data_IF_942812609201
#
_entry.id   IF_942812609201
#
_cell.length_a   1.000
_cell.length_b   1.000
_cell.length_c   1.000
_cell.angle_alpha   90.00
_cell.angle_beta   90.00
_cell.angle_gamma   90.00
#
_symmetry.space_group_name_H-M   'P 1'
#
loop_
_entity.id
_entity.type
_entity.pdbx_description
1 polymer ?
#
# COMPACT_ATOMS: atom_id res chain seq x y z
N UNK A 1 58.53 54.23 34.81
CA UNK A 1 57.72 52.76 35.08
C UNK A 1 57.67 52.38 33.65
N UNK A 2 58.17 51.19 33.12
CA UNK A 2 57.62 50.75 31.94
C UNK A 2 57.13 49.42 32.35
N UNK A 3 56.01 49.18 31.59
CA UNK A 3 55.32 47.98 31.19
C UNK A 3 55.48 47.15 30.34
N UNK A 4 55.45 46.41 30.32
CA UNK A 4 56.15 45.04 30.07
C UNK A 4 54.62 44.32 29.82
N UNK A 5 54.68 44.64 27.87
CA UNK A 5 53.39 43.58 27.39
C UNK A 5 54.19 42.31 26.60
N UNK A 6 53.70 40.99 27.45
CA UNK A 6 53.57 39.92 26.98
C UNK A 6 52.59 39.44 26.15
N UNK A 7 53.14 39.08 24.94
CA UNK A 7 52.10 38.53 23.57
C UNK A 7 52.25 37.02 24.16
N UNK A 8 51.47 36.38 24.24
CA UNK A 8 51.27 35.13 24.12
C UNK A 8 50.41 34.52 22.62
N UNK A 9 51.50 34.03 22.11
CA UNK A 9 50.78 33.70 20.53
C UNK A 9 50.50 32.12 21.32
N UNK A 10 49.15 31.65 21.18
CA UNK A 10 48.06 30.38 21.02
C UNK A 10 48.87 29.93 19.80
N UNK A 11 49.25 28.83 19.50
CA UNK A 11 49.59 28.12 18.38
C UNK A 11 47.97 26.98 18.50
N UNK A 12 47.48 26.63 17.86
CA UNK A 12 46.08 26.46 17.66
C UNK A 12 46.28 25.27 16.05
N UNK A 13 47.11 24.13 17.28
CA UNK A 13 47.62 22.54 16.22
C UNK A 13 45.84 22.52 16.03
N UNK A 14 45.34 22.24 14.71
CA UNK A 14 44.04 22.04 14.59
C UNK A 14 44.49 20.22 13.97
N UNK A 15 44.28 19.57 14.60
CA UNK A 15 44.10 18.52 14.16
C UNK A 15 42.74 18.38 13.31
N UNK A 16 43.26 18.29 12.30
CA UNK A 16 42.27 18.25 10.80
C UNK A 16 42.22 16.32 10.72
N UNK A 17 41.59 15.48 11.15
CA UNK A 17 40.99 14.26 11.17
C UNK A 17 40.33 14.52 9.69
N UNK A 18 41.83 13.90 8.70
CA UNK A 18 41.66 13.03 7.57
C UNK A 18 40.28 12.02 7.69
N UNK A 19 39.26 12.01 7.57
CA UNK A 19 38.54 10.61 7.50
C UNK A 19 38.88 10.59 6.02
N UNK A 20 39.74 9.44 6.03
CA UNK A 20 40.10 8.66 4.71
C UNK A 20 38.85 8.00 4.65
N UNK A 21 38.53 8.23 3.44
CA UNK A 21 37.04 7.97 2.86
C UNK A 21 37.50 6.82 2.39
N UNK A 22 38.03 5.36 3.06
CA UNK A 22 38.51 4.20 1.99
C UNK A 22 37.74 4.00 0.88
N UNK A 23 38.83 4.10 -0.18
CA UNK A 23 38.13 4.29 -1.76
C UNK A 23 38.20 3.01 -2.26
N UNK A 24 37.10 2.80 -2.98
CA UNK A 24 37.13 1.31 -3.57
C UNK A 24 38.01 1.41 -4.80
N UNK A 25 38.97 0.09 -4.46
CA UNK A 25 40.03 -0.25 -5.46
C UNK A 25 39.77 -0.94 -6.36
N UNK A 26 38.53 -1.91 -6.12
CA UNK A 26 38.40 -3.27 -7.50
C UNK A 26 36.93 -2.97 -8.02
N UNK A 27 36.51 -2.97 -9.32
CA UNK A 27 35.41 -3.33 -9.77
C UNK A 27 34.76 -4.89 -9.19
N UNK A 28 33.80 -5.23 -9.06
CA UNK A 28 33.69 -6.55 -9.54
C UNK A 28 32.32 -7.09 -10.34
N UNK A 29 32.50 -8.50 -10.91
CA UNK A 29 31.93 -8.72 -12.01
C UNK A 29 31.55 -10.40 -11.67
N UNK A 30 29.91 -9.84 -11.97
CA UNK A 30 29.69 -11.62 -11.27
C UNK A 30 29.43 -12.63 -12.07
N UNK A 31 29.75 -14.06 -12.55
CA UNK A 31 29.11 -14.62 -13.40
C UNK A 31 28.55 -16.06 -13.37
N UNK A 32 28.20 -16.39 -14.11
CA UNK A 32 27.56 -18.15 -13.88
C UNK A 32 26.62 -18.48 -13.22
N UNK A 33 25.91 -17.37 -13.05
CA UNK A 33 24.27 -17.40 -12.45
C UNK A 33 23.09 -17.06 -13.24
N UNK A 34 22.15 -18.05 -13.77
CA UNK A 34 20.95 -18.36 -14.77
C UNK A 34 20.13 -17.87 -14.17
N UNK A 35 18.86 -17.01 -14.91
CA UNK A 35 17.83 -16.27 -14.27
C UNK A 35 17.81 -15.06 -14.15
N UNK A 36 17.22 -13.96 -14.66
CA UNK A 36 17.17 -12.37 -14.58
C UNK A 36 17.05 -11.95 -13.00
N UNK A 37 16.07 -12.69 -12.05
CA UNK A 37 15.22 -12.34 -11.19
C UNK A 37 16.84 -12.96 -10.37
N UNK A 38 17.16 -14.05 -10.73
CA UNK A 38 18.36 -14.56 -9.77
C UNK A 38 19.41 -13.51 -9.99
N UNK A 39 19.97 -13.31 -11.24
CA UNK A 39 21.07 -12.15 -11.55
C UNK A 39 20.74 -11.07 -10.48
N UNK A 40 19.77 -10.20 -10.84
CA UNK A 40 19.11 -9.02 -10.26
C UNK A 40 19.59 -9.02 -8.69
N UNK A 41 18.84 -9.81 -7.75
CA UNK A 41 18.99 -9.99 -6.60
C UNK A 41 20.37 -10.28 -6.10
N UNK A 42 21.07 -10.88 -6.37
CA UNK A 42 22.11 -10.73 -6.32
C UNK A 42 23.25 -9.59 -6.53
N UNK A 43 23.03 -9.04 -7.83
CA UNK A 43 23.81 -7.89 -7.70
C UNK A 43 23.49 -6.97 -6.83
N UNK A 44 21.89 -6.95 -6.66
CA UNK A 44 21.71 -5.80 -5.17
C UNK A 44 22.08 -6.14 -4.07
N UNK A 45 22.37 -7.38 -3.59
CA UNK A 45 23.26 -7.82 -2.04
C UNK A 45 24.38 -7.49 -2.28
N UNK A 46 25.12 -7.92 -3.24
CA UNK A 46 26.42 -7.80 -3.81
C UNK A 46 26.99 -5.91 -3.49
N UNK A 47 25.68 -5.02 -4.41
CA UNK A 47 25.91 -3.61 -4.27
C UNK A 47 25.48 -2.76 -2.35
N UNK A 48 25.02 -3.79 -1.81
CA UNK A 48 24.70 -4.09 -0.25
C UNK A 48 26.38 -3.56 0.37
N UNK A 49 26.97 -4.48 -0.06
CA UNK A 49 28.77 -4.30 0.42
C UNK A 49 29.25 -2.89 0.54
N UNK A 50 29.73 -2.27 1.62
CA UNK A 50 30.60 -1.12 1.68
C UNK A 50 31.53 -0.57 0.46
N UNK A 51 31.58 0.17 0.17
CA UNK A 51 32.81 0.61 -1.28
C UNK A 51 34.09 0.99 -0.49
N UNK A 52 34.02 1.02 0.81
CA UNK A 52 35.21 1.47 1.48
C UNK A 52 35.80 -0.62 1.92
N UNK A 53 34.77 -1.36 1.38
CA UNK A 53 35.19 -3.00 1.46
C UNK A 53 35.90 -3.67 0.52
N UNK A 54 35.92 -2.48 -0.81
CA UNK A 54 36.18 -3.21 -1.90
C UNK A 54 37.01 -3.13 -1.94
N UNK A 55 37.99 -3.51 -1.85
CA UNK A 55 39.94 -3.62 -1.60
C UNK A 55 40.40 -5.06 -2.26
N UNK A 56 39.58 -6.10 -2.68
CA UNK A 56 40.16 -7.55 -3.50
C UNK A 56 40.58 -8.39 -2.20
N UNK A 57 40.84 -8.27 -1.14
CA UNK A 57 41.36 -8.35 0.18
C UNK A 57 40.11 -10.12 -0.03
N UNK A 58 40.96 -10.76 0.83
CA UNK A 58 40.39 -11.98 1.26
C UNK A 58 38.48 -12.00 2.19
N UNK A 59 39.35 -10.80 2.93
CA UNK A 59 37.63 -10.20 3.57
C UNK A 59 36.79 -9.90 3.12
N UNK A 60 37.14 -9.36 1.77
CA UNK A 60 36.23 -8.73 0.48
C UNK A 60 35.74 -9.54 -0.11
N UNK A 61 36.48 -10.86 -0.98
CA UNK A 61 36.00 -12.10 -1.39
C UNK A 61 35.06 -12.82 -0.65
N UNK A 62 35.01 -12.79 1.26
CA UNK A 62 34.17 -13.51 1.66
C UNK A 62 32.64 -12.86 2.07
N UNK A 63 32.90 -11.67 2.10
CA UNK A 63 31.55 -10.53 2.26
C UNK A 63 30.74 -11.23 0.73
N UNK A 64 31.49 -11.00 -0.26
CA UNK A 64 30.99 -11.12 -1.91
C UNK A 64 30.36 -12.90 -2.06
N UNK A 65 31.41 -13.66 -1.59
CA UNK A 65 30.64 -15.17 -1.36
C UNK A 65 29.32 -15.14 -0.77
N UNK A 66 29.10 -14.40 0.91
CA UNK A 66 27.97 -14.50 1.29
C UNK A 66 26.87 -13.55 0.91
N UNK A 67 26.90 -12.79 0.63
CA UNK A 67 26.05 -12.13 -0.30
C UNK A 67 25.33 -12.48 -1.43
N UNK A 68 26.53 -13.35 -2.43
CA UNK A 68 25.75 -14.33 -3.98
C UNK A 68 25.03 -15.35 -3.10
N UNK A 69 25.65 -16.35 -2.12
CA UNK A 69 24.71 -16.81 -1.69
C UNK A 69 23.03 -16.88 -0.61
N UNK A 70 23.47 -15.43 0.09
CA UNK A 70 21.99 -14.39 0.51
C UNK A 70 20.84 -14.15 -0.86
N UNK A 71 21.41 -13.54 -2.04
CA UNK A 71 20.99 -13.34 -3.16
C UNK A 71 20.25 -14.79 -3.72
N UNK A 72 21.04 -16.14 -3.54
CA UNK A 72 20.96 -16.90 -4.67
C UNK A 72 19.74 -17.88 -3.05
N UNK A 73 20.19 -17.79 -2.21
CA UNK A 73 19.24 -18.79 -0.92
C UNK A 73 17.61 -18.81 -1.54
N UNK A 74 17.14 -17.34 -1.67
CA UNK A 74 15.65 -16.98 -1.96
C UNK A 74 14.73 -17.89 -3.15
N UNK A 75 15.66 -18.41 -4.45
CA UNK A 75 15.75 -19.18 -5.35
C UNK A 75 16.01 -20.58 -5.56
N UNK A 76 15.98 -20.68 -4.29
CA UNK A 76 15.82 -22.09 -3.30
C UNK A 76 17.62 -23.13 -3.75
N UNK A 77 18.61 -22.12 -4.51
CA UNK A 77 19.94 -22.50 -4.70
C UNK A 77 20.78 -22.13 -2.92
N UNK A 78 20.72 -23.31 -2.41
CA UNK A 78 21.36 -23.30 -0.70
C UNK A 78 22.95 -23.99 -1.00
N UNK A 79 23.65 -24.55 -2.17
CA UNK A 79 24.82 -25.01 -2.04
C UNK A 79 26.02 -24.37 -2.65
N UNK A 80 25.64 -22.91 -2.63
CA UNK A 80 26.42 -22.18 -3.85
C UNK A 80 27.68 -22.09 -3.51
N UNK A 81 28.94 -22.03 -4.43
CA UNK A 81 29.95 -21.74 -4.75
C UNK A 81 30.83 -20.58 -5.36
N UNK A 82 31.87 -19.60 -5.03
CA UNK A 82 32.37 -18.45 -5.71
C UNK A 82 33.63 -18.78 -5.26
N UNK A 83 34.44 -18.48 -7.35
CA UNK A 83 35.86 -18.22 -7.32
C UNK A 83 36.08 -16.91 -7.81
N UNK A 84 37.01 -17.08 -7.41
CA UNK A 84 37.65 -15.51 -7.46
C UNK A 84 38.86 -15.09 -8.37
N UNK A 85 39.10 -14.50 -9.66
CA UNK A 85 39.74 -13.73 -10.51
C UNK A 85 40.24 -12.96 -10.42
N UNK A 86 41.20 -12.29 -9.82
CA UNK A 86 41.75 -10.84 -10.30
C UNK A 86 42.87 -10.37 -11.78
N UNK A 87 41.77 -9.57 -12.68
CA UNK A 87 42.37 -9.16 -13.56
C UNK A 87 42.51 -7.78 -13.16
N UNK A 88 44.11 -7.06 -13.29
CA UNK A 88 44.86 -6.00 -13.60
C UNK A 88 44.03 -5.29 -15.02
N UNK A 89 43.73 -3.77 -14.89
CA UNK A 89 43.68 -2.97 -15.53
C UNK A 89 44.40 -1.89 -15.76
N UNK A 90 44.99 -1.75 -17.00
CA UNK A 90 45.74 -0.21 -16.97
C UNK A 90 44.81 1.30 -17.08
N UNK A 91 45.55 1.87 -16.07
CA UNK A 91 44.42 2.88 -15.88
C UNK A 91 42.79 2.90 -15.48
N UNK A 92 42.52 1.97 -15.10
CA UNK A 92 41.39 1.89 -14.28
C UNK A 92 41.57 0.79 -12.97
N UNK A 93 40.31 0.58 -12.36
CA UNK A 93 40.34 -0.06 -11.31
C UNK A 93 40.90 -1.56 -11.65
N UNK A 94 41.23 -2.11 -10.66
CA UNK A 94 41.39 -4.20 -11.06
C UNK A 94 39.87 -4.71 -11.36
N UNK A 95 39.86 -5.79 -11.97
CA UNK A 95 38.40 -6.49 -11.52
C UNK A 95 38.51 -7.46 -11.07
N UNK A 96 37.45 -7.53 -10.37
CA UNK A 96 37.36 -8.73 -9.62
C UNK A 96 36.25 -9.66 -10.17
N UNK A 97 36.76 -10.84 -10.36
CA UNK A 97 35.23 -11.53 -11.11
C UNK A 97 35.49 -12.41 -10.50
N UNK A 98 33.99 -12.32 -10.13
CA UNK A 98 33.21 -13.75 -9.10
C UNK A 98 32.15 -14.96 -9.93
N UNK A 99 33.05 -16.07 -10.49
CA UNK A 99 32.73 -17.16 -10.92
C UNK A 99 31.99 -17.63 -10.26
N UNK A 100 30.85 -17.72 -9.97
CA UNK A 100 29.50 -18.45 -9.19
C UNK A 100 29.31 -19.69 -9.79
N UNK A 101 29.12 -20.82 -8.80
CA UNK A 101 28.60 -22.62 -9.29
C UNK A 101 27.04 -22.21 -8.43
N UNK A 102 26.38 -21.81 -8.61
CA UNK A 102 25.14 -21.94 -8.21
C UNK A 102 24.49 -23.16 -7.15
N UNK A 103 24.98 -24.39 -7.40
CA UNK A 103 24.47 -25.58 -7.21
C UNK A 103 23.41 -26.09 -7.83
N UNK A 104 22.92 -27.12 -7.34
CA UNK A 104 21.59 -27.91 -7.47
C UNK A 104 20.30 -27.24 -6.69
N UNK A 105 19.21 -26.58 -7.12
CA UNK A 105 18.18 -25.91 -6.37
C UNK A 105 17.49 -26.74 -5.86
N UNK A 106 16.82 -26.59 -4.42
CA UNK A 106 15.76 -27.06 -4.01
C UNK A 106 14.67 -27.10 -4.41
N UNK A 107 13.97 -27.90 -4.69
CA UNK A 107 12.38 -28.17 -5.01
C UNK A 107 11.47 -28.37 -3.41
N UNK A 108 10.47 -28.19 -4.03
CA UNK A 108 9.37 -28.64 -3.29
C UNK A 108 8.67 -30.20 -2.72
N UNK A 109 9.19 -30.59 -1.95
CA UNK A 109 8.68 -31.93 -1.53
C UNK A 109 7.38 -32.48 -1.03
N UNK A 110 6.92 -31.13 -0.56
CA UNK A 110 5.69 -31.06 0.27
C UNK A 110 5.16 -29.86 0.72
N UNK A 111 3.53 -29.72 1.21
CA UNK A 111 3.01 -28.39 1.45
C UNK A 111 2.04 -29.51 2.54
N UNK A 112 2.48 -28.44 3.62
CA UNK A 112 1.49 -28.89 4.72
C UNK A 112 0.96 -27.50 5.32
N UNK A 113 -0.62 -27.12 4.86
CA UNK A 113 -0.77 -26.01 5.35
C UNK A 113 -2.35 -25.81 5.78
N UNK A 114 -2.61 -25.44 7.14
CA UNK A 114 -3.61 -26.22 7.58
C UNK A 114 -4.17 -24.73 8.09
N UNK A 115 -5.64 -24.20 8.27
CA UNK A 115 -6.70 -23.37 8.52
C UNK A 115 -7.34 -24.13 9.43
N UNK A 116 -7.52 -23.49 10.66
CA UNK A 116 -8.34 -24.03 11.89
C UNK A 116 -9.51 -22.35 12.12
N UNK A 117 -9.93 -22.87 12.90
CA UNK A 117 -11.19 -22.15 13.39
C UNK A 117 -12.09 -21.85 12.30
N UNK A 118 -13.25 -20.85 12.45
CA UNK A 118 -14.33 -20.67 11.50
C UNK A 118 -14.05 -20.66 10.15
N UNK A 119 -13.11 -19.86 9.92
CA UNK A 119 -12.32 -19.42 8.00
C UNK A 119 -12.04 -21.32 7.60
N UNK A 120 -11.98 -22.01 7.94
CA UNK A 120 -11.52 -23.52 7.61
C UNK A 120 -12.82 -23.97 6.81
N UNK A 121 -13.49 -23.35 7.22
CA UNK A 121 -15.18 -23.78 6.30
C UNK A 121 -15.56 -22.35 5.56
N UNK A 122 -14.87 -21.49 5.34
CA UNK A 122 -15.15 -20.31 4.78
C UNK A 122 -14.16 -20.49 2.76
N UNK A 123 -15.18 -20.49 2.06
CA UNK A 123 -15.23 -20.65 0.64
C UNK A 123 -13.53 -19.74 0.01
N UNK A 124 -13.43 -18.63 0.89
CA UNK A 124 -12.41 -17.82 0.08
C UNK A 124 -10.92 -18.33 0.85
N UNK A 125 -10.73 -19.16 1.80
CA UNK A 125 -9.93 -19.81 2.28
C UNK A 125 -9.37 -20.87 1.59
N UNK A 126 -10.50 -21.56 1.11
CA UNK A 126 -10.53 -22.96 0.32
C UNK A 126 -10.26 -22.28 -0.95
N UNK A 127 -10.73 -21.57 -1.62
CA UNK A 127 -10.07 -21.00 -2.73
C UNK A 127 -8.56 -20.60 -2.69
N UNK A 128 -7.94 -19.84 -1.38
CA UNK A 128 -6.46 -19.94 -1.58
C UNK A 128 -5.31 -21.32 -1.70
N UNK A 129 -6.06 -22.46 -1.59
CA UNK A 129 -5.37 -23.63 -1.69
C UNK A 129 -5.11 -23.82 -3.14
N UNK A 130 -5.60 -23.60 -4.38
CA UNK A 130 -4.93 -23.57 -5.63
C UNK A 130 -4.15 -22.62 -5.74
N UNK A 131 -3.19 -21.73 -5.21
CA UNK A 131 -1.82 -20.85 -5.12
C UNK A 131 -0.72 -21.68 -4.34
N UNK A 132 -0.98 -22.95 -3.60
CA UNK A 132 0.22 -23.56 -3.46
C UNK A 132 1.29 -24.06 -4.22
N UNK A 133 2.12 -24.18 -4.28
CA UNK A 133 3.21 -24.71 -5.43
C UNK A 133 2.93 -26.42 -5.44
N UNK A 134 3.33 -27.28 -6.51
CA UNK A 134 3.16 -28.44 -7.04
C UNK A 134 4.14 -28.71 -6.31
N UNK A 135 4.12 -30.18 -5.97
CA UNK A 135 5.73 -30.90 -5.88
C UNK A 135 6.66 -31.32 -7.19
N UNK A 136 7.73 -30.94 -6.72
CA UNK A 136 8.83 -30.95 -8.15
C UNK A 136 8.89 -29.18 -8.43
N UNK A 137 8.18 -27.85 -8.10
CA UNK A 137 8.32 -26.65 -8.41
C UNK A 137 9.44 -26.21 -7.43
N UNK A 138 10.24 -25.32 -8.07
CA UNK A 138 11.64 -24.95 -7.36
C UNK A 138 10.79 -24.03 -5.90
N UNK A 139 11.95 -23.79 -5.34
CA UNK A 139 11.70 -22.96 -3.99
C UNK A 139 11.62 -21.72 -4.57
N UNK A 140 11.00 -20.92 -3.78
CA UNK A 140 11.14 -19.41 -3.90
C UNK A 140 10.37 -18.85 -2.83
N UNK A 141 11.27 -17.99 -1.77
CA UNK A 141 10.95 -17.76 -0.45
C UNK A 141 9.54 -16.57 -0.67
N UNK A 142 9.70 -16.09 -1.33
CA UNK A 142 9.02 -14.78 -2.35
C UNK A 142 7.50 -15.61 -2.27
N UNK A 143 7.17 -16.34 -3.05
CA UNK A 143 5.82 -17.24 -3.18
C UNK A 143 5.15 -18.02 -1.88
N UNK A 144 6.32 -18.37 -0.36
CA UNK A 144 6.10 -18.80 0.61
C UNK A 144 5.35 -17.36 1.52
N UNK A 145 6.07 -16.03 1.23
CA UNK A 145 5.87 -14.91 2.27
C UNK A 145 4.13 -14.73 1.84
N UNK A 146 4.34 -14.41 0.32
CA UNK A 146 3.38 -14.14 -0.42
C UNK A 146 1.59 -14.42 -0.19
N UNK A 147 1.78 -15.98 0.00
CA UNK A 147 1.16 -16.98 0.21
C UNK A 147 0.45 -16.81 1.86
N UNK A 148 1.56 -16.62 2.86
CA UNK A 148 1.42 -16.00 4.20
C UNK A 148 0.40 -15.20 4.26
N UNK A 149 1.16 -13.93 3.35
CA UNK A 149 0.64 -12.81 3.53
C UNK A 149 -0.50 -12.48 3.12
N UNK A 150 -0.84 -13.12 2.18
CA UNK A 150 -2.60 -13.48 1.49
C UNK A 150 -3.75 -14.28 2.47
N UNK A 151 -3.18 -15.38 3.24
CA UNK A 151 -3.68 -15.54 4.57
C UNK A 151 -4.29 -14.52 5.00
N UNK A 152 -3.05 -13.82 5.85
CA UNK A 152 -3.44 -12.76 6.85
C UNK A 152 -3.88 -11.39 6.31
N UNK A 153 -4.24 -11.46 4.96
CA UNK A 153 -4.57 -10.14 4.60
C UNK A 153 -6.51 -10.87 4.42
N UNK A 154 -6.56 -12.02 3.98
CA UNK A 154 -7.43 -12.43 3.79
C UNK A 154 -8.53 -12.25 5.08
N UNK A 155 -7.75 -12.74 6.17
CA UNK A 155 -8.56 -12.88 7.77
C UNK A 155 -9.00 -11.79 7.99
N UNK A 156 -8.29 -10.04 7.79
CA UNK A 156 -8.42 -8.80 8.03
C UNK A 156 -9.53 -8.64 7.67
N UNK A 157 -9.40 -8.84 6.50
CA UNK A 157 -10.51 -8.07 5.39
C UNK A 157 -11.65 -9.14 5.63
N UNK A 158 -11.84 -10.28 6.49
CA UNK A 158 -13.57 -11.02 6.09
C UNK A 158 -13.55 -11.32 7.71
N UNK A 159 -12.92 -10.23 8.68
CA UNK A 159 -13.36 -9.74 10.29
C UNK A 159 -12.88 -11.57 10.76
N UNK A 160 -11.72 -11.93 10.32
CA UNK A 160 -11.06 -12.98 11.52
C UNK A 160 -9.90 -12.29 12.11
N UNK A 161 -10.18 -11.28 13.08
CA UNK A 161 -9.42 -10.08 13.87
C UNK A 161 -8.28 -11.05 14.23
N UNK A 162 -8.53 -12.23 15.15
CA UNK A 162 -7.85 -12.78 16.03
C UNK A 162 -6.77 -14.10 15.65
N UNK A 163 -7.03 -14.19 14.11
CA UNK A 163 -6.39 -14.89 13.37
C UNK A 163 -4.50 -14.77 13.49
N UNK A 164 -4.19 -15.95 13.90
CA UNK A 164 -2.47 -15.61 13.76
C UNK A 164 -2.00 -17.06 13.23
N UNK A 165 -0.72 -17.21 13.12
CA UNK A 165 0.00 -18.63 12.88
C UNK A 165 0.41 -18.62 13.96
N UNK A 166 0.00 -20.81 13.91
CA UNK A 166 1.01 -21.48 15.09
C UNK A 166 1.83 -21.68 15.00
N UNK A 167 2.03 -22.29 13.40
CA UNK A 167 2.96 -22.37 12.91
C UNK A 167 3.14 -22.02 11.42
N UNK A 168 4.72 -21.10 11.22
CA UNK A 168 4.68 -20.60 9.82
C UNK A 168 6.31 -20.67 9.89
N UNK A 169 6.79 -21.59 8.85
CA UNK A 169 8.36 -22.08 8.18
C UNK A 169 8.39 -23.02 6.93
N UNK A 170 8.96 -22.32 6.70
CA UNK A 170 9.89 -23.06 4.91
C UNK A 170 10.70 -23.69 5.58
N UNK A 171 10.77 -25.14 5.61
CA UNK A 171 11.80 -25.88 6.03
C UNK A 171 12.58 -26.41 4.49
N UNK A 172 14.04 -26.23 4.91
CA UNK A 172 14.91 -26.71 3.77
C UNK A 172 16.08 -27.85 4.19
N UNK A 173 16.24 -29.09 3.54
CA UNK A 173 16.69 -29.63 3.65
C UNK A 173 18.00 -29.60 2.30
N UNK A 174 19.16 -29.07 2.69
CA UNK A 174 20.22 -29.13 1.12
C UNK A 174 20.75 -30.07 1.24
N UNK A 175 20.77 -30.84 2.30
CA UNK A 175 21.26 -32.47 1.42
C UNK A 175 20.33 -33.06 0.78
N UNK A 176 19.33 -32.88 0.58
CA UNK A 176 18.28 -33.73 -0.43
C UNK A 176 17.43 -32.58 -1.24
N UNK A 177 17.94 -31.30 -1.36
CA UNK A 177 17.69 -30.43 -2.06
C UNK A 177 16.27 -30.45 -2.35
N UNK A 178 15.44 -30.77 -1.18
CA UNK A 178 13.43 -30.60 -1.22
C UNK A 178 13.46 -29.43 0.41
N UNK A 179 12.28 -29.04 0.08
CA UNK A 179 11.84 -28.47 1.00
C UNK A 179 10.43 -28.84 1.48
N UNK A 180 9.66 -28.07 2.49
CA UNK A 180 7.93 -28.39 3.08
C UNK A 180 7.78 -26.74 3.36
N UNK A 181 6.36 -26.52 3.23
CA UNK A 181 5.87 -25.63 3.59
C UNK A 181 5.20 -25.95 4.89
N UNK A 182 5.33 -25.55 6.13
CA UNK A 182 4.42 -25.99 7.67
C UNK A 182 3.89 -24.24 7.73
N UNK A 183 2.40 -24.50 7.36
CA UNK A 183 1.67 -23.57 7.74
C UNK A 183 0.72 -24.55 8.60
N UNK A 184 0.52 -23.53 10.05
CA UNK A 184 -0.83 -23.51 10.73
C UNK A 184 -1.38 -22.46 11.14
N UNK A 185 -2.71 -21.79 10.62
CA UNK A 185 -3.31 -20.95 10.64
C UNK A 185 -4.66 -21.00 11.65
N UNK A 186 -4.84 -20.40 12.63
CA UNK A 186 -5.96 -20.61 13.74
C UNK A 186 -6.34 -19.16 13.64
N UNK A 187 -8.15 -18.78 12.71
CA UNK A 187 -8.49 -17.86 12.70
C UNK A 187 -9.23 -17.12 14.11
N UNK A 188 -9.38 -18.19 14.85
CA UNK A 188 -10.53 -17.92 15.99
C UNK A 188 -11.39 -17.63 15.01
N UNK A 189 -12.69 -16.72 16.05
CA UNK A 189 -14.24 -16.63 15.55
C UNK A 189 -14.17 -15.39 15.09
N UNK A 190 -15.14 -15.17 13.76
CA UNK A 190 -15.19 -14.44 12.78
C UNK A 190 -16.29 -13.07 13.72
N UNK A 191 -15.72 -11.93 13.24
CA UNK A 191 -16.50 -10.57 13.89
C UNK A 191 -17.24 -10.48 13.23
N UNK A 192 -18.48 -9.64 13.87
CA UNK A 192 -19.64 -9.04 13.49
C UNK A 192 -19.51 -7.79 13.41
N UNK A 193 -20.49 -6.91 12.80
CA UNK A 193 -20.68 -5.39 13.27
C UNK A 193 -21.23 -5.25 14.65
N UNK A 194 -21.33 -4.56 15.17
CA UNK A 194 -21.75 -3.90 16.57
C UNK A 194 -22.93 -2.92 16.42
N UNK A 195 -22.70 -1.52 16.95
CA UNK A 195 -23.14 -1.00 17.35
C UNK A 195 -22.91 0.58 16.12
N UNK A 196 -23.66 0.71 15.38
CA UNK A 196 -23.52 1.96 14.16
C UNK A 196 -24.08 3.13 14.89
N UNK A 197 -23.21 4.28 14.86
CA UNK A 197 -23.03 5.66 15.40
C UNK A 197 -22.70 6.78 14.32
N UNK A 198 -23.99 7.52 14.52
CA UNK A 198 -23.24 9.00 13.43
C UNK A 198 -23.21 9.96 14.50
N UNK A 199 -22.20 10.93 14.00
CA UNK A 199 -22.01 12.08 14.84
C UNK A 199 -21.25 13.42 14.00
N UNK A 200 -22.04 14.59 14.43
CA UNK A 200 -21.49 15.72 13.56
C UNK A 200 -22.48 15.55 12.19
N UNK A 201 -23.51 15.12 12.03
CA UNK A 201 -24.65 15.24 10.54
C UNK A 201 -25.52 16.23 11.14
N UNK A 202 -25.86 16.91 10.16
CA UNK A 202 -26.74 17.68 9.69
C UNK A 202 -28.03 17.02 9.26
N UNK A 203 -28.03 15.85 8.80
CA UNK A 203 -28.70 15.44 7.83
C UNK A 203 -29.77 14.23 9.13
N UNK A 204 -31.23 14.02 9.03
CA UNK A 204 -31.79 13.56 10.04
C UNK A 204 -31.10 12.23 9.90
N UNK A 205 -31.36 11.27 11.35
CA UNK A 205 -30.84 9.71 11.68
C UNK A 205 -31.39 8.78 10.58
N UNK A 206 -32.64 8.77 10.27
CA UNK A 206 -33.66 8.33 9.76
C UNK A 206 -32.80 7.97 8.48
N UNK A 207 -32.40 9.04 7.69
CA UNK A 207 -31.89 9.17 6.09
C UNK A 207 -30.71 8.23 6.53
N UNK A 208 -30.07 8.42 7.33
CA UNK A 208 -28.55 8.14 7.08
C UNK A 208 -28.67 6.47 7.55
N UNK A 209 -29.76 5.88 8.22
CA UNK A 209 -30.09 4.75 8.67
C UNK A 209 -30.19 3.77 7.71
N UNK A 210 -31.00 4.65 6.52
CA UNK A 210 -31.55 4.16 5.17
C UNK A 210 -30.76 3.84 4.11
N UNK A 211 -29.00 4.58 4.43
CA UNK A 211 -27.61 4.40 3.64
C UNK A 211 -27.18 3.76 4.01
N UNK A 212 -27.28 2.65 4.92
CA UNK A 212 -26.69 1.34 5.15
C UNK A 212 -26.47 0.50 4.34
N UNK A 213 -25.55 -0.24 4.14
CA UNK A 213 -25.39 -1.60 3.58
C UNK A 213 -24.89 -2.66 4.57
N UNK A 214 -24.80 -2.32 5.88
CA UNK A 214 -24.34 -3.16 6.94
C UNK A 214 -25.85 -3.35 7.91
N UNK A 215 -25.36 -4.18 8.63
CA UNK A 215 -26.75 -4.53 9.80
C UNK A 215 -25.73 -4.63 11.54
N UNK A 216 -25.95 -4.42 12.52
CA UNK A 216 -25.63 -5.06 13.25
C UNK A 216 -25.68 -6.61 13.35
N UNK A 217 -25.34 -7.47 13.83
CA UNK A 217 -24.95 -8.88 13.58
C UNK A 217 -24.96 -9.29 12.12
N UNK A 218 -24.73 -8.56 11.37
CA UNK A 218 -23.96 -9.05 9.65
C UNK A 218 -22.34 -9.49 10.11
N UNK A 219 -22.18 -10.20 9.58
CA UNK A 219 -20.42 -10.64 9.48
C UNK A 219 -19.37 -9.14 8.92
N UNK A 220 -18.31 -8.93 10.03
CA UNK A 220 -17.84 -8.04 9.77
C UNK A 220 -17.21 -8.02 8.37
N UNK A 221 -16.65 -7.09 7.17
CA UNK A 221 -15.77 -7.21 6.15
C UNK A 221 -15.46 -5.61 6.09
N UNK A 222 -13.71 -5.97 5.75
CA UNK A 222 -13.40 -4.76 5.54
C UNK A 222 -13.49 -3.89 4.56
N UNK A 223 -14.40 -4.59 3.09
CA UNK A 223 -14.94 -4.07 1.83
C UNK A 223 -16.17 -2.89 2.28
N UNK A 224 -17.24 -3.18 3.43
CA UNK A 224 -18.08 -2.93 3.31
C UNK A 224 -18.06 -1.67 3.96
N UNK A 225 -16.94 -0.80 4.65
CA UNK A 225 -16.37 0.33 5.00
C UNK A 225 -16.02 1.29 4.00
N UNK A 226 -15.74 0.67 3.11
CA UNK A 226 -15.12 1.24 2.01
C UNK A 226 -16.57 1.75 1.21
N UNK A 227 -17.63 0.88 0.78
CA UNK A 227 -18.78 1.25 0.47
C UNK A 227 -19.77 2.33 1.12
N UNK A 228 -20.07 2.04 2.15
CA UNK A 228 -20.37 3.08 3.43
C UNK A 228 -19.54 4.54 3.30
N UNK A 229 -18.32 4.13 2.75
CA UNK A 229 -17.52 5.65 2.88
C UNK A 229 -17.85 6.43 1.40
N UNK A 230 -18.00 5.48 0.56
CA UNK A 230 -18.28 5.90 -0.93
C UNK A 230 -20.12 5.91 -0.33
N UNK A 231 -20.53 5.48 -0.63
CA UNK A 231 -22.02 5.80 -0.20
C UNK A 231 -22.81 7.64 -0.03
N UNK A 232 -22.05 7.74 1.15
CA UNK A 232 -21.79 8.69 2.01
C UNK A 232 -21.24 9.87 1.41
N UNK A 233 -19.73 9.96 1.06
CA UNK A 233 -19.74 10.67 0.07
C UNK A 233 -20.34 10.98 -1.24
N UNK A 234 -20.45 10.53 -1.69
CA UNK A 234 -21.35 10.50 -2.79
C UNK A 234 -22.70 11.79 -2.76
N UNK A 235 -23.22 11.55 -1.63
CA UNK A 235 -24.33 12.63 -1.70
C UNK A 235 -24.04 13.76 -1.63
N UNK A 236 -22.85 14.24 -1.59
CA UNK A 236 -22.26 16.03 -1.38
C UNK A 236 -22.88 16.83 -0.05
N UNK A 237 -23.55 16.21 1.09
CA UNK A 237 -23.84 16.87 1.95
C UNK A 237 -22.98 16.98 3.06
N UNK A 238 -21.59 15.78 2.68
CA UNK A 238 -20.73 16.10 3.64
C UNK A 238 -19.12 16.76 3.23
N UNK A 239 -18.74 17.31 3.71
CA UNK A 239 -17.24 17.79 3.44
C UNK A 239 -16.24 16.58 4.07
N UNK A 240 -16.08 15.70 4.72
CA UNK A 240 -15.90 14.96 4.96
C UNK A 240 -16.47 13.40 5.70
N UNK A 241 -16.49 12.60 5.48
CA UNK A 241 -16.77 11.21 5.77
C UNK A 241 -15.68 10.34 6.31
N UNK A 242 -15.58 10.33 7.99
CA UNK A 242 -14.79 9.57 8.38
C UNK A 242 -15.66 8.18 9.39
N UNK A 243 -14.81 7.03 9.03
CA UNK A 243 -15.34 5.88 9.59
C UNK A 243 -14.45 5.43 10.87
N UNK A 244 -14.40 5.06 11.79
CA UNK A 244 -13.84 4.43 13.35
C UNK A 244 -13.99 2.91 13.60
N UNK A 245 -13.75 2.24 13.12
CA UNK A 245 -14.36 0.83 14.01
C UNK A 245 -13.47 1.13 14.99
N UNK A 246 -14.67 0.65 15.91
CA UNK A 246 -14.20 0.53 17.18
C UNK A 246 -13.95 -1.36 17.55
N UNK A 247 -13.05 -1.97 18.33
CA UNK A 247 -13.30 -3.39 18.02
C UNK A 247 -13.10 -3.77 20.01
N UNK A 248 -14.62 -4.56 19.74
CA UNK A 248 -14.69 -5.44 21.17
C UNK A 248 -14.48 -6.69 21.23
N UNK A 249 -13.16 -7.10 21.71
CA UNK A 249 -12.50 -8.28 21.83
C UNK A 249 -13.41 -9.14 22.19
N UNK A 250 -13.72 -9.17 23.51
CA UNK A 250 -14.80 -10.02 24.52
C UNK A 250 -16.16 -10.24 23.44
N UNK A 251 -16.46 -9.50 23.40
CA UNK A 251 -18.12 -9.49 22.09
C UNK A 251 -17.66 -10.53 21.03
N UNK A 252 -16.67 -10.27 20.46
CA UNK A 252 -16.12 -10.46 18.77
C UNK A 252 -16.95 -9.70 18.35
N UNK A 253 -16.95 -8.34 18.46
CA UNK A 253 -18.19 -7.04 17.79
C UNK A 253 -17.10 -6.03 17.34
N UNK A 254 -17.44 -5.45 16.38
CA UNK A 254 -17.09 -3.98 15.64
C UNK A 254 -18.25 -3.34 15.82
N UNK A 255 -18.10 -2.19 16.31
CA UNK A 255 -18.80 -1.27 16.50
C UNK A 255 -18.23 -0.12 15.35
N UNK A 256 -19.50 0.97 14.30
CA UNK A 256 -18.52 1.31 13.88
C UNK A 256 -19.29 2.85 13.92
N UNK A 257 -18.52 4.03 14.31
CA UNK A 257 -18.63 5.24 14.24
C UNK A 257 -18.69 6.04 12.87
N UNK A 258 -19.43 6.83 12.52
CA UNK A 258 -19.15 7.92 11.52
C UNK A 258 -19.51 9.04 11.96
N UNK A 259 -18.07 9.81 11.85
CA UNK A 259 -17.55 11.03 12.02
C UNK A 259 -18.59 11.87 10.45
N UNK A 260 -19.44 12.77 10.30
CA UNK A 260 -19.84 13.60 8.99
C UNK A 260 -20.06 14.43 9.02
N UNK A 261 -18.58 15.04 8.70
CA UNK A 261 -18.74 16.71 8.56
C UNK A 261 -19.85 17.26 7.28
N UNK A 262 -20.49 18.28 8.05
CA UNK A 262 -21.34 19.10 7.26
C UNK A 262 -20.44 20.15 5.87
N UNK A 263 -20.88 20.01 4.59
CA UNK A 263 -20.32 20.75 3.53
C UNK A 263 -21.12 22.09 3.86
N UNK A 264 -20.49 23.27 3.75
CA UNK A 264 -20.97 24.45 3.71
C UNK A 264 -22.44 24.88 3.08
N UNK A 265 -23.25 25.88 3.20
CA UNK A 265 -24.37 25.46 2.85
C UNK A 265 -24.65 26.31 1.71
N UNK A 266 -23.72 26.92 1.29
CA UNK A 266 -23.61 27.67 -0.08
C UNK A 266 -21.52 27.76 -0.55
N UNK A 267 -21.82 27.37 -2.11
CA UNK A 267 -20.62 27.14 -2.61
C UNK A 267 -21.05 27.91 -4.09
N UNK A 268 -20.17 29.03 -4.46
CA UNK A 268 -20.64 29.90 -5.55
C UNK A 268 -18.59 29.91 -6.37
N UNK A 269 -19.23 29.76 -7.48
CA UNK A 269 -18.38 29.22 -8.38
C UNK A 269 -17.92 30.38 -9.39
N UNK A 270 -17.34 31.26 -9.61
CA UNK A 270 -16.93 32.12 -10.98
C UNK A 270 -15.94 31.74 -11.75
N UNK A 271 -16.66 31.70 -13.12
CA UNK A 271 -15.49 31.66 -14.12
C UNK A 271 -15.75 32.51 -15.66
N UNK A 272 -14.66 32.90 -15.44
CA UNK A 272 -14.10 34.26 -16.47
C UNK A 272 -13.17 33.45 -17.86
N UNK A 273 -13.48 33.53 -18.59
CA UNK A 273 -12.75 32.63 -20.13
C UNK A 273 -13.00 33.46 -21.38
N UNK A 274 -12.19 32.92 -22.34
CA UNK A 274 -12.11 33.56 -23.68
C UNK A 274 -12.19 32.22 -24.42
N UNK A 275 -13.30 31.95 -25.65
CA UNK A 275 -12.92 31.13 -26.42
C UNK A 275 -13.18 30.59 -27.50
N UNK A 276 -12.63 30.28 -28.70
CA UNK A 276 -12.51 31.01 -30.23
C UNK A 276 -13.47 30.85 -31.24
N UNK A 277 -14.24 30.42 -30.74
CA UNK A 277 -15.27 29.77 -31.02
C UNK A 277 -17.07 30.91 -30.11
N UNK A 278 -16.72 30.90 -29.06
CA UNK A 278 -18.02 31.90 -28.59
C UNK A 278 -17.44 33.24 -27.71
N UNK A 279 -16.14 33.27 -27.81
CA UNK A 279 -15.51 35.05 -27.09
C UNK A 279 -15.70 35.02 -25.70
N UNK A 280 -15.08 36.02 -25.19
CA UNK A 280 -15.40 36.29 -23.90
C UNK A 280 -16.54 35.66 -23.50
N UNK A 281 -16.39 34.79 -21.83
CA UNK A 281 -17.55 34.10 -21.65
C UNK A 281 -17.33 34.87 -19.59
N UNK A 282 -18.31 34.74 -19.10
CA UNK A 282 -18.61 34.42 -17.77
C UNK A 282 -19.90 33.25 -17.39
N UNK A 283 -19.26 32.80 -16.66
CA UNK A 283 -20.05 31.30 -16.09
C UNK A 283 -19.82 31.44 -14.04
N UNK A 284 -21.39 31.46 -14.20
CA UNK A 284 -21.47 31.68 -12.09
C UNK A 284 -22.44 30.31 -11.79
N UNK A 285 -21.42 29.46 -10.78
CA UNK A 285 -22.29 28.60 -10.67
C UNK A 285 -22.36 28.83 -8.91
N UNK A 286 -23.65 28.40 -8.79
CA UNK A 286 -24.15 28.36 -6.87
C UNK A 286 -24.62 26.61 -6.79
N UNK A 287 -24.11 25.91 -5.53
CA UNK A 287 -24.76 25.33 -5.49
C UNK A 287 -25.03 25.20 -3.83
N UNK A 288 -26.32 24.75 -3.47
CA UNK A 288 -26.63 24.41 -2.03
C UNK A 288 -26.44 22.69 -1.94
N UNK A 289 -25.55 22.30 -1.73
CA UNK A 289 -25.32 20.47 -1.39
C UNK A 289 -26.64 20.32 -0.29
N UNK A 290 -26.99 21.19 0.93
CA UNK A 290 -27.95 20.40 1.55
C UNK A 290 -28.94 22.16 2.10
N UNK A 291 -30.29 21.52 1.85
CA UNK A 291 -30.96 22.71 2.34
C UNK A 291 -31.51 22.47 3.57
N UNK A 292 -32.05 21.44 3.82
CA UNK A 292 -33.01 20.86 5.15
C UNK A 292 -32.28 19.85 5.64
N UNK A 293 -32.85 19.28 6.92
CA UNK A 293 -32.32 18.17 7.30
C UNK A 293 -32.81 16.77 6.47
N UNK A 294 -33.61 16.67 5.56
CA UNK A 294 -34.04 15.63 4.79
C UNK A 294 -32.99 15.59 3.54
N UNK A 295 -31.97 16.26 3.98
CA UNK A 295 -31.17 16.52 2.51
C UNK A 295 -31.46 16.84 1.24
N UNK A 296 -32.55 17.66 1.10
CA UNK A 296 -32.50 18.72 -0.08
C UNK A 296 -31.49 19.46 -0.80
N UNK A 297 -31.34 19.39 -2.07
CA UNK A 297 -30.34 20.20 -2.50
C UNK A 297 -30.46 21.11 -3.59
N UNK A 298 -29.73 22.15 -4.13
CA UNK A 298 -30.24 22.97 -5.10
C UNK A 298 -28.24 23.36 -6.00
N UNK A 299 -28.82 23.14 -7.44
CA UNK A 299 -27.48 24.08 -7.97
C UNK A 299 -28.44 24.73 -9.33
N UNK A 300 -27.72 25.72 -9.33
CA UNK A 300 -28.12 26.03 -10.47
C UNK A 300 -26.74 27.00 -11.52
N UNK A 301 -26.81 27.03 -12.98
CA UNK A 301 -25.48 27.70 -13.46
C UNK A 301 -26.08 28.54 -14.54
N UNK A 302 -25.33 29.69 -14.77
CA UNK A 302 -25.51 30.73 -15.83
C UNK A 302 -24.68 31.17 -16.33
N UNK A 303 -24.41 30.50 -17.59
CA UNK A 303 -23.18 30.87 -18.54
C UNK A 303 -23.75 31.93 -19.97
N UNK A 304 -23.00 32.89 -20.15
CA UNK A 304 -22.93 34.07 -20.38
C UNK A 304 -21.84 34.60 -21.59
N UNK A 305 -22.32 34.37 -22.71
CA UNK A 305 -21.09 35.08 -23.72
C UNK A 305 -21.94 36.10 -24.97
N UNK A 306 -21.62 36.19 -26.14
CA UNK A 306 -22.01 37.01 -26.93
C UNK A 306 -23.15 35.81 -27.66
N UNK A 307 -23.00 35.29 -28.17
CA UNK A 307 -23.50 34.21 -29.20
C UNK A 307 -24.58 32.95 -28.22
N UNK A 308 -23.74 33.00 -27.01
CA UNK A 308 -24.50 31.82 -26.34
C UNK A 308 -24.40 32.47 -25.12
N UNK A 309 -25.88 32.01 -24.59
CA UNK A 309 -26.80 32.18 -23.48
C UNK A 309 -27.21 31.23 -22.61
N UNK A 310 -27.09 30.45 -21.47
CA UNK A 310 -27.30 29.55 -21.20
C UNK A 310 -27.91 29.30 -19.21
N UNK A 311 -29.08 29.12 -18.85
CA UNK A 311 -29.36 29.21 -17.26
C UNK A 311 -29.94 27.79 -17.14
N UNK A 312 -29.43 27.16 -16.15
CA UNK A 312 -30.12 26.21 -15.27
C UNK A 312 -30.19 25.86 -14.18
N UNK A 313 -30.94 25.50 -13.79
CA UNK A 313 -31.51 25.21 -12.28
C UNK A 313 -32.21 23.95 -12.00
N UNK A 314 -31.77 23.05 -10.81
CA UNK A 314 -31.77 21.87 -9.98
C UNK A 314 -32.02 21.80 -9.29
N UNK A 315 -33.59 21.18 -8.46
CA UNK A 315 -33.43 20.59 -7.29
C UNK A 315 -34.34 19.47 -7.06
N UNK A 316 -33.28 19.01 -6.17
CA UNK A 316 -33.28 17.76 -5.85
C UNK A 316 -33.57 17.19 -4.45
N UNK A 317 -34.98 16.39 -4.22
CA UNK A 317 -35.73 15.93 -3.16
C UNK A 317 -35.57 14.47 -2.66
N UNK A 318 -34.17 13.89 -2.25
CA UNK A 318 -34.04 12.67 -1.49
C UNK A 318 -35.18 11.96 -0.95
N UNK A 319 -35.58 10.01 -1.39
CA UNK A 319 -36.84 9.83 -1.00
C UNK A 319 -36.25 8.97 0.63
N UNK A 320 -36.50 9.23 1.18
CA UNK A 320 -36.29 8.03 3.50
C UNK A 320 -36.02 6.93 2.46
N UNK A 321 -36.95 5.72 1.65
CA UNK A 321 -36.80 4.85 1.48
C UNK A 321 -35.38 4.10 0.99
N UNK A 322 -34.35 5.33 0.30
CA UNK A 322 -33.11 4.75 0.04
C UNK A 322 -33.03 6.39 -1.02
N UNK A 323 -32.34 7.31 -0.05
CA UNK A 323 -31.58 8.51 -0.31
C UNK A 323 -30.18 8.75 -1.25
N UNK A 324 -29.83 7.37 -1.51
CA UNK A 324 -29.04 7.54 -2.40
C UNK A 324 -29.57 6.95 -4.17
N UNK A 325 -30.46 6.08 -3.93
CA UNK A 325 -30.95 6.11 -5.34
C UNK A 325 -32.46 6.59 -5.69
N UNK A 326 -33.17 6.77 -4.37
CA UNK A 326 -34.08 7.10 -5.02
C UNK A 326 -34.56 8.82 -4.71
N UNK A 327 -34.99 9.51 -5.37
CA UNK A 327 -35.29 10.98 -5.66
C UNK A 327 -35.82 11.64 -6.56
N UNK A 328 -37.01 12.58 -6.23
CA UNK A 328 -37.43 13.34 -7.05
C UNK A 328 -36.66 14.69 -7.60
N UNK A 329 -36.42 14.93 -9.19
CA UNK A 329 -35.38 15.90 -9.32
C UNK A 329 -36.06 16.93 -10.05
N UNK A 330 -36.15 18.20 -10.09
CA UNK A 330 -36.86 19.32 -10.69
C UNK A 330 -35.93 20.16 -11.25
N UNK A 331 -35.66 19.93 -12.60
CA UNK A 331 -34.65 20.87 -13.57
C UNK A 331 -35.67 22.19 -14.93
N UNK A 332 -35.20 23.39 -14.61
CA UNK A 332 -35.88 23.94 -15.56
C UNK A 332 -34.36 24.77 -16.17
N UNK A 333 -34.09 25.04 -17.73
CA UNK A 333 -33.25 25.68 -18.27
C UNK A 333 -33.87 26.66 -19.00
N UNK A 334 -32.93 27.76 -19.87
CA UNK A 334 -32.79 28.65 -20.82
C UNK A 334 -31.97 28.68 -21.62
N UNK A 335 -31.70 28.10 -22.48
CA UNK A 335 -30.63 28.31 -23.31
C UNK A 335 -30.98 29.46 -24.67
N UNK A 336 -30.07 30.34 -25.06
CA UNK A 336 -30.49 31.37 -26.32
C UNK A 336 -28.91 30.87 -26.76
N UNK A 337 -29.44 30.70 -28.35
CA UNK A 337 -27.79 30.80 -28.89
C UNK A 337 -28.29 31.43 -30.35
N UNK A 338 -27.41 32.64 -30.81
CA UNK A 338 -27.27 32.69 -32.09
C UNK A 338 -26.11 32.86 -33.12
N UNK A 339 -26.74 32.15 -34.27
CA UNK A 339 -26.11 31.75 -35.38
C UNK A 339 -25.27 33.09 -35.61
#
# INVERSE_FOLDING_TARGET
>A
MKKISLKITALLLGWMSFSALAEQTVDIEIRGIKGERAIRNTDMNVNLIDKGEMDGSDRYKQLVSDAVDKGLRVFGYYGSSVTFELKKRKGQRDLLIANVTPGEPSKIAGTDVEITGEAAEDENFTALRKNLPKQGELVEHQKYDDYKTSISNLALARGYLDGKFQISRLEISPETHEAWWRMLFDSGVRYHYGNITFNHSQIREDYLQNMLNIKSGDPYLVSDLSELTNNFSSTNWFSSVLLQPHVREEEKLVDIELLLYPRKKNSMELGVGFATDTGPHVQIGWTKPWINSRGHSFRTNLYVSAPKQNFEATYKIPLLKNPLNYYYEFSTGYEKENK
#
